data_IF_246900067607
#
_entry.id   IF_246900067607
#
_cell.length_a   1.000
_cell.length_b   1.000
_cell.length_c   1.000
_cell.angle_alpha   90.00
_cell.angle_beta   90.00
_cell.angle_gamma   90.00
#
_symmetry.space_group_name_H-M   'P 1'
#
loop_
_entity.id
_entity.type
_entity.pdbx_description
1 polymer ?
#
# COMPACT_ATOMS: atom_id res chain seq x y z
N UNK A 1 56.07 -2.65 -5.91
CA UNK A 1 55.15 -3.79 -6.12
C UNK A 1 53.92 -3.01 -4.38
N UNK A 2 52.90 -2.60 -5.42
CA UNK A 2 52.11 -1.70 -3.70
C UNK A 2 50.87 -1.56 -4.54
N UNK A 3 49.60 -2.69 -4.08
CA UNK A 3 48.73 -2.89 -3.83
C UNK A 3 47.90 -1.84 -3.00
N UNK A 4 46.89 -1.27 -3.76
CA UNK A 4 45.97 -0.17 -3.17
C UNK A 4 45.03 -0.54 -3.47
N UNK A 5 44.26 -0.59 -2.27
CA UNK A 5 43.03 -1.30 -1.78
C UNK A 5 42.05 -0.80 -2.43
N UNK A 6 40.88 -1.27 -2.82
CA UNK A 6 40.02 -0.64 -3.34
C UNK A 6 38.75 -0.30 -2.39
N UNK A 7 38.78 0.63 -1.58
CA UNK A 7 37.46 1.00 -0.61
C UNK A 7 36.61 1.37 -1.65
N UNK A 8 35.51 0.18 -1.54
CA UNK A 8 34.30 -0.15 -1.49
C UNK A 8 33.14 0.96 -0.62
N UNK A 9 33.18 1.77 -0.27
CA UNK A 9 32.24 2.67 0.60
C UNK A 9 30.59 1.86 -0.02
N UNK A 10 30.59 1.06 0.72
CA UNK A 10 29.12 0.49 0.89
C UNK A 10 28.03 1.30 1.73
N UNK A 11 27.71 2.44 1.09
CA UNK A 11 27.06 3.63 1.56
C UNK A 11 25.19 2.80 1.49
N UNK A 12 24.99 2.14 2.49
CA UNK A 12 23.77 2.05 2.48
C UNK A 12 22.74 2.60 3.30
N UNK A 13 21.93 3.53 2.62
CA UNK A 13 20.88 4.46 3.27
C UNK A 13 20.00 3.08 2.84
N UNK A 14 19.22 2.99 4.44
CA UNK A 14 17.95 2.12 3.37
C UNK A 14 17.44 3.73 3.35
N UNK A 15 17.03 3.51 2.03
CA UNK A 15 15.90 3.84 1.23
C UNK A 15 14.59 4.06 1.96
N UNK A 16 13.78 4.86 2.02
CA UNK A 16 12.70 4.76 2.93
C UNK A 16 11.56 4.39 2.14
N UNK A 17 10.79 2.84 2.44
CA UNK A 17 9.89 2.66 1.80
C UNK A 17 8.71 3.28 1.51
N UNK A 18 8.77 3.23 0.22
CA UNK A 18 7.76 3.65 -0.78
C UNK A 18 6.36 3.19 -1.23
N UNK A 19 5.06 3.81 -1.34
CA UNK A 19 3.91 3.50 -1.14
C UNK A 19 3.57 3.17 -2.86
N UNK A 20 2.38 2.98 -3.41
CA UNK A 20 2.24 2.21 -4.62
C UNK A 20 2.21 3.75 -5.62
N UNK A 21 2.35 4.76 -4.87
CA UNK A 21 2.36 6.53 -5.86
C UNK A 21 3.71 6.84 -5.53
N UNK A 22 4.60 6.00 -4.86
CA UNK A 22 5.93 7.07 -4.38
C UNK A 22 6.18 7.31 -3.32
N UNK A 23 5.19 7.66 -2.66
CA UNK A 23 5.54 8.59 -1.29
C UNK A 23 6.03 7.72 -0.20
N UNK A 24 6.64 8.10 0.65
CA UNK A 24 7.39 7.35 1.49
C UNK A 24 6.37 6.80 2.52
N UNK A 25 6.31 5.86 3.23
CA UNK A 25 5.28 4.99 3.99
C UNK A 25 6.03 5.33 5.26
N UNK A 26 4.97 5.80 6.33
CA UNK A 26 4.26 5.49 7.95
C UNK A 26 3.21 5.41 8.28
N UNK A 27 3.83 3.37 8.66
CA UNK A 27 2.81 2.34 8.63
C UNK A 27 2.26 2.82 10.22
N UNK A 28 3.13 3.10 11.24
CA UNK A 28 2.31 4.01 12.69
C UNK A 28 1.14 5.26 12.48
N UNK A 29 1.31 5.80 11.30
CA UNK A 29 0.49 6.97 11.15
C UNK A 29 -0.79 6.25 10.52
N UNK A 30 -0.45 5.91 8.99
CA UNK A 30 -1.50 5.45 7.97
C UNK A 30 -1.62 3.80 8.65
N UNK A 31 -1.60 3.22 9.40
CA UNK A 31 -2.19 1.79 9.46
C UNK A 31 -2.21 0.89 8.25
N UNK A 32 -2.07 1.22 7.26
CA UNK A 32 -1.81 0.25 5.93
C UNK A 32 -1.49 1.54 4.77
N UNK A 33 -0.25 0.57 3.82
CA UNK A 33 0.06 1.26 2.60
C UNK A 33 -0.29 0.18 1.51
N UNK A 34 -0.93 1.42 0.57
CA UNK A 34 -1.07 0.14 -0.84
C UNK A 34 0.46 -0.38 -1.26
N UNK A 35 0.30 -1.51 -1.75
CA UNK A 35 2.02 -2.19 -2.65
C UNK A 35 1.32 -2.56 -3.68
N UNK A 36 0.20 -2.99 -3.86
CA UNK A 36 -0.24 -3.68 -5.14
C UNK A 36 -1.56 -3.28 -5.40
N UNK A 37 -1.80 -2.66 -6.56
CA UNK A 37 -2.96 -2.82 -7.61
C UNK A 37 -2.84 -3.52 -8.93
N UNK A 38 -4.16 -4.06 -8.99
CA UNK A 38 -3.99 -5.12 -10.27
C UNK A 38 -5.45 -4.78 -10.75
N UNK A 39 -5.84 -4.81 -12.12
CA UNK A 39 -7.38 -4.47 -12.40
C UNK A 39 -7.85 -6.09 -12.95
N UNK A 40 -9.01 -6.55 -12.83
CA UNK A 40 -9.72 -7.16 -13.09
C UNK A 40 -9.48 -7.77 -14.61
N UNK A 41 -9.54 -8.99 -15.11
CA UNK A 41 -9.44 -9.28 -16.65
C UNK A 41 -10.64 -9.12 -17.46
N UNK A 42 -11.89 -9.67 -16.55
CA UNK A 42 -12.78 -10.03 -16.90
C UNK A 42 -13.87 -8.80 -16.55
N UNK A 43 -13.80 -7.83 -15.50
CA UNK A 43 -14.32 -7.01 -14.74
C UNK A 43 -14.41 -5.48 -15.18
N UNK A 44 -14.60 -4.72 -15.84
CA UNK A 44 -14.15 -3.14 -16.21
C UNK A 44 -14.18 -2.10 -15.11
N UNK A 45 -13.35 -2.02 -14.51
CA UNK A 45 -13.02 -0.90 -13.57
C UNK A 45 -13.11 -1.59 -12.29
N UNK A 46 -13.36 -2.75 -12.09
CA UNK A 46 -13.00 -3.61 -10.67
C UNK A 46 -11.10 -3.96 -10.57
N UNK A 47 -10.40 -3.54 -9.27
CA UNK A 47 -9.48 -3.91 -9.05
C UNK A 47 -9.16 -4.77 -7.87
N UNK A 48 -8.18 -5.41 -7.54
CA UNK A 48 -7.78 -5.63 -6.48
C UNK A 48 -6.24 -5.12 -5.76
N UNK A 49 -6.42 -4.90 -4.17
CA UNK A 49 -5.89 -3.89 -3.84
C UNK A 49 -5.15 -4.54 -2.62
N UNK A 50 -3.95 -4.71 -2.54
CA UNK A 50 -3.04 -5.05 -1.77
C UNK A 50 -2.30 -4.24 -1.23
N UNK A 51 -2.38 -4.03 0.63
CA UNK A 51 -1.96 -3.48 1.30
C UNK A 51 -1.07 -3.94 2.27
N UNK A 52 -0.06 -3.82 2.57
CA UNK A 52 0.38 -4.13 4.03
C UNK A 52 0.25 -3.38 5.24
N UNK A 53 -0.33 -4.10 6.35
CA UNK A 53 -0.51 -3.66 7.27
C UNK A 53 0.42 -3.26 8.76
N UNK A 54 -0.04 -2.40 9.68
CA UNK A 54 0.95 -2.72 10.73
C UNK A 54 0.27 -3.61 11.31
N UNK A 55 1.29 -4.74 12.69
CA UNK A 55 1.26 -5.85 13.07
C UNK A 55 0.48 -5.28 14.63
N UNK A 56 -0.56 -5.88 15.26
CA UNK A 56 -1.27 -5.53 16.62
C UNK A 56 -1.87 -4.24 17.02
N UNK A 57 -2.83 -4.02 15.29
CA UNK A 57 -3.44 -2.83 15.22
C UNK A 57 -4.92 -3.07 16.36
N UNK A 58 -4.68 -1.77 16.85
CA UNK A 58 -5.82 -1.47 18.35
C UNK A 58 -6.87 -0.81 17.78
N UNK A 59 -8.30 -0.94 18.44
CA UNK A 59 -9.72 -0.22 18.37
C UNK A 59 -9.36 1.28 17.94
N UNK A 60 -8.38 2.20 17.69
CA UNK A 60 -8.11 3.59 17.91
C UNK A 60 -7.62 3.64 16.28
N UNK A 61 -7.01 2.24 16.00
CA UNK A 61 -6.55 2.18 14.60
C UNK A 61 -7.39 1.74 13.06
N UNK A 62 -8.35 0.98 13.84
CA UNK A 62 -9.35 0.26 13.07
C UNK A 62 -9.76 2.16 12.41
N UNK A 63 -10.42 3.29 12.99
CA UNK A 63 -10.70 3.89 12.52
C UNK A 63 -10.03 5.21 11.15
N UNK A 64 -8.20 5.06 11.75
CA UNK A 64 -7.08 5.06 11.02
C UNK A 64 -7.03 4.72 9.52
N UNK A 65 -7.25 2.99 9.79
CA UNK A 65 -7.03 2.18 8.75
C UNK A 65 -8.48 3.04 7.31
N UNK A 66 -9.56 3.15 8.14
CA UNK A 66 -10.72 3.43 7.19
C UNK A 66 -10.24 4.65 6.47
N UNK A 67 -9.53 5.76 7.05
CA UNK A 67 -9.83 6.97 6.76
C UNK A 67 -8.44 6.59 5.49
N UNK A 68 -7.40 5.86 5.86
CA UNK A 68 -6.30 5.90 4.76
C UNK A 68 -6.84 4.94 3.90
N UNK A 69 -7.40 3.82 3.86
CA UNK A 69 -8.27 3.38 2.91
C UNK A 69 -8.94 4.09 1.62
N UNK A 70 -10.12 5.03 2.49
CA UNK A 70 -10.53 6.29 1.44
C UNK A 70 -9.56 7.33 1.07
N UNK A 71 -8.71 7.69 1.60
CA UNK A 71 -7.62 8.39 1.19
C UNK A 71 -7.45 7.53 -0.62
N UNK A 72 -7.03 6.53 -0.35
CA UNK A 72 -6.05 5.66 -1.42
C UNK A 72 -6.90 5.47 -2.34
N UNK A 73 -8.17 5.44 -2.25
CA UNK A 73 -9.00 4.99 -2.94
C UNK A 73 -9.76 6.59 -3.93
N UNK A 74 -10.00 7.54 -3.08
CA UNK A 74 -9.61 8.93 -3.78
C UNK A 74 -8.81 9.22 -4.63
N UNK A 75 -7.29 8.85 -4.26
CA UNK A 75 -6.29 8.98 -5.29
C UNK A 75 -6.12 8.17 -6.33
N UNK A 76 -7.31 6.93 -6.87
CA UNK A 76 -7.11 6.05 -7.61
C UNK A 76 -8.45 6.97 -8.40
N UNK A 77 -9.58 6.92 -7.69
CA UNK A 77 -10.47 7.78 -9.05
C UNK A 77 -10.02 9.11 -9.63
N UNK A 78 -9.19 10.36 -8.58
CA UNK A 78 -8.67 11.26 -9.24
C UNK A 78 -8.34 10.63 -9.87
N UNK A 79 -6.64 9.54 -10.17
CA UNK A 79 -6.04 9.53 -11.25
C UNK A 79 -6.69 9.45 -12.22
N UNK A 80 -7.37 7.85 -12.55
CA UNK A 80 -8.16 7.37 -13.65
C UNK A 80 -9.79 8.07 -13.87
N UNK A 81 -10.23 9.00 -13.25
CA UNK A 81 -11.40 10.06 -13.30
C UNK A 81 -12.91 8.88 -13.12
N UNK A 82 -12.75 8.63 -12.26
CA UNK A 82 -14.29 7.68 -11.15
C UNK A 82 -14.31 9.01 -10.48
N UNK A 83 -15.68 8.97 -10.26
CA UNK A 83 -16.99 9.58 -9.64
C UNK A 83 -17.07 9.11 -8.28
N UNK A 84 -17.37 7.57 -8.45
CA UNK A 84 -18.01 6.38 -7.19
C UNK A 84 -17.08 5.40 -7.64
N UNK A 85 -17.48 5.08 -6.12
CA UNK A 85 -16.62 3.71 -5.52
C UNK A 85 -17.72 2.59 -5.03
N UNK A 86 -17.27 1.29 -5.19
CA UNK A 86 -18.03 0.53 -4.20
C UNK A 86 -17.13 -0.79 -3.37
N UNK A 87 -16.78 -0.86 -2.59
CA UNK A 87 -16.06 -1.73 -1.72
C UNK A 87 -16.97 -3.12 -2.12
N UNK A 88 -16.42 -4.16 -2.69
CA UNK A 88 -17.05 -5.59 -3.12
C UNK A 88 -16.59 -6.49 -1.77
N UNK A 89 -15.56 -6.75 -1.18
CA UNK A 89 -14.63 -7.39 -0.24
C UNK A 89 -13.47 -6.34 0.39
N UNK A 90 -13.61 -6.86 1.50
CA UNK A 90 -12.38 -6.55 2.14
C UNK A 90 -11.70 -7.84 3.49
N UNK A 91 -10.48 -8.06 3.35
CA UNK A 91 -10.47 -9.25 4.22
C UNK A 91 -8.94 -9.04 4.88
N UNK A 92 -8.97 -9.69 5.78
CA UNK A 92 -7.64 -9.40 6.67
C UNK A 92 -6.21 -10.76 6.59
N UNK A 93 -5.33 -10.64 6.72
CA UNK A 93 -4.51 -11.78 6.75
C UNK A 93 -2.88 -12.06 6.65
N UNK A 94 -2.82 -12.55 8.53
CA UNK A 94 -1.82 -12.38 9.18
C UNK A 94 -0.93 -13.51 8.79
N UNK A 95 -0.50 -14.26 8.20
CA UNK A 95 0.07 -15.59 8.08
C UNK A 95 1.80 -15.14 7.87
N UNK A 96 2.02 -14.26 7.36
CA UNK A 96 3.94 -13.99 7.22
C UNK A 96 3.82 -12.18 7.55
N UNK A 97 3.04 -11.56 7.18
CA UNK A 97 3.22 -10.10 7.06
C UNK A 97 1.74 -9.99 7.49
N UNK A 98 0.89 -8.82 7.95
CA UNK A 98 -0.53 -8.46 8.15
C UNK A 98 -0.12 -7.46 6.54
N UNK A 99 -1.25 -8.82 5.98
CA UNK A 99 -2.11 -8.20 4.48
C UNK A 99 -3.19 -7.52 5.08
N UNK A 100 -3.41 -6.45 3.84
CA UNK A 100 -4.89 -6.55 3.92
C UNK A 100 -5.64 -6.24 2.60
N UNK A 101 -6.22 -7.09 2.55
CA UNK A 101 -7.06 -7.21 0.38
C UNK A 101 -8.38 -6.45 0.35
N UNK A 102 -8.34 -5.65 -0.45
CA UNK A 102 -9.72 -4.60 -0.94
C UNK A 102 -9.85 -5.02 -2.26
N UNK A 103 -11.26 -5.47 -2.43
CA UNK A 103 -11.38 -5.88 -4.12
C UNK A 103 -12.60 -4.30 -4.46
N UNK A 104 -12.19 -3.75 -5.24
CA UNK A 104 -13.41 -2.57 -5.23
C UNK A 104 -13.70 -2.17 -6.30
N UNK A 105 -15.32 -1.66 -6.80
CA UNK A 105 -15.34 -1.48 -8.35
C UNK A 105 -15.64 0.11 -8.72
N UNK A 106 -14.55 0.37 -9.75
CA UNK A 106 -14.95 2.28 -9.77
C UNK A 106 -15.82 2.26 -10.52
N UNK A 107 -16.54 3.61 -10.74
CA UNK A 107 -17.73 4.21 -11.52
C UNK A 107 -17.36 5.81 -12.22
#
# INVERSE_FOLDING_TARGET
MTKHIAVLLFLVGCAPQLDYFGNPIELQEDVISLTKMRKDESEKDKFYLTFIEIYGANSTQVSKKKRTLDRYLGLIMKYYGYTEKEILEQKDSNILQPRYYVTVKFY
#
